data_IF_807137752430
#
_entry.id   IF_807137752430
#
_cell.length_a   1.000
_cell.length_b   1.000
_cell.length_c   1.000
_cell.angle_alpha   90.00
_cell.angle_beta   90.00
_cell.angle_gamma   90.00
#
_symmetry.space_group_name_H-M   'P 1'
#
loop_
_entity.id
_entity.type
_entity.pdbx_description
1 polymer ?
#
# COMPACT_ATOMS: atom_id res chain seq x y z
N UNK A 1 25.13 23.48 56.76
CA UNK A 1 25.18 23.04 55.21
C UNK A 1 23.93 23.36 54.75
N UNK A 2 23.97 24.61 54.28
CA UNK A 2 22.42 25.71 53.77
C UNK A 2 22.14 24.92 52.27
N UNK A 3 20.81 24.17 52.33
CA UNK A 3 20.39 23.60 50.59
C UNK A 3 19.97 25.08 50.51
N UNK A 4 20.39 25.98 49.58
CA UNK A 4 20.21 27.07 48.66
C UNK A 4 19.22 26.67 48.01
N UNK A 5 18.00 26.25 48.26
CA UNK A 5 16.37 26.28 47.44
C UNK A 5 16.75 27.38 46.40
N UNK A 6 17.39 27.32 45.16
CA UNK A 6 17.61 28.67 44.55
C UNK A 6 15.95 28.48 43.88
N UNK A 7 15.36 29.47 43.85
CA UNK A 7 14.01 29.86 43.87
C UNK A 7 13.69 30.10 41.82
N UNK A 8 13.14 29.63 41.51
CA UNK A 8 12.76 30.10 39.98
C UNK A 8 12.52 31.12 39.87
N UNK A 9 13.40 31.90 38.66
CA UNK A 9 13.11 33.31 38.76
C UNK A 9 11.85 33.19 38.12
N UNK A 10 11.15 34.56 38.50
CA UNK A 10 10.47 34.90 37.25
C UNK A 10 10.14 35.01 35.67
N UNK A 11 11.63 36.00 35.59
CA UNK A 11 12.22 35.93 34.26
C UNK A 11 12.36 34.65 33.47
N UNK A 12 13.29 33.45 34.79
CA UNK A 12 13.23 32.30 34.01
C UNK A 12 12.05 31.60 33.72
N UNK A 13 10.98 31.56 34.63
CA UNK A 13 9.70 31.29 34.43
C UNK A 13 9.34 31.33 32.99
N UNK A 14 9.21 32.80 32.67
CA UNK A 14 8.82 33.23 31.77
C UNK A 14 9.57 32.89 30.34
N UNK A 15 10.75 32.75 30.55
CA UNK A 15 11.57 32.51 29.22
C UNK A 15 11.39 30.81 28.43
N UNK A 16 11.45 30.42 30.18
CA UNK A 16 10.86 28.73 29.72
C UNK A 16 9.72 28.90 29.11
N UNK A 17 8.88 29.27 29.60
CA UNK A 17 7.81 29.38 28.52
C UNK A 17 7.33 29.67 27.54
N UNK A 18 8.24 30.68 26.82
CA UNK A 18 8.26 31.12 25.56
C UNK A 18 8.99 30.04 24.86
N UNK A 19 10.09 29.80 25.14
CA UNK A 19 11.36 28.49 24.80
C UNK A 19 10.26 26.96 24.31
N UNK A 20 9.44 26.63 25.58
CA UNK A 20 8.61 25.59 25.28
C UNK A 20 7.37 26.10 24.16
N UNK A 21 6.75 27.44 24.24
CA UNK A 21 5.59 27.45 23.26
C UNK A 21 5.84 27.13 21.86
N UNK A 22 7.32 28.22 21.71
CA UNK A 22 7.79 27.84 20.37
C UNK A 22 7.90 26.62 20.21
N UNK A 23 8.88 25.69 20.91
CA UNK A 23 8.99 24.61 20.52
C UNK A 23 7.49 23.47 20.10
N UNK A 24 6.77 23.82 21.11
CA UNK A 24 5.72 22.60 20.95
C UNK A 24 4.87 22.99 19.50
N UNK A 25 4.69 24.28 18.60
CA UNK A 25 4.42 24.23 17.37
C UNK A 25 4.96 23.57 16.27
N UNK A 26 6.63 23.40 16.69
CA UNK A 26 6.89 22.92 15.74
C UNK A 26 7.40 21.23 15.81
N UNK A 27 7.23 20.36 17.44
CA UNK A 27 6.57 19.42 17.63
C UNK A 27 5.37 19.14 16.73
N UNK A 28 4.28 19.56 16.77
CA UNK A 28 3.04 19.51 16.93
C UNK A 28 3.23 19.22 14.94
N UNK A 29 3.45 20.45 14.41
CA UNK A 29 4.13 20.11 12.98
C UNK A 29 4.39 19.02 12.53
N UNK A 30 5.38 18.41 12.99
CA UNK A 30 6.47 17.15 13.26
C UNK A 30 5.30 16.10 12.76
N UNK A 31 5.04 16.23 14.36
CA UNK A 31 3.49 14.41 14.73
C UNK A 31 2.52 14.43 13.48
N UNK A 32 2.42 15.54 12.98
CA UNK A 32 1.00 15.32 11.77
C UNK A 32 1.71 14.64 10.47
N UNK A 33 2.95 16.03 10.54
CA UNK A 33 3.74 15.25 9.07
C UNK A 33 3.94 13.58 9.34
N UNK A 34 4.17 13.31 10.30
CA UNK A 34 5.09 11.89 10.33
C UNK A 34 3.24 11.11 10.31
N UNK A 35 2.47 11.14 11.02
CA UNK A 35 1.18 10.43 11.01
C UNK A 35 0.69 10.36 9.58
N UNK A 36 0.69 11.59 8.88
CA UNK A 36 0.29 11.51 7.25
C UNK A 36 1.53 10.68 6.41
N UNK A 37 2.34 10.35 6.43
CA UNK A 37 3.24 9.21 6.07
C UNK A 37 3.17 7.98 6.58
N UNK A 38 3.09 7.75 7.61
CA UNK A 38 2.47 6.37 8.64
C UNK A 38 1.35 5.53 7.81
N UNK A 39 0.30 6.37 7.64
CA UNK A 39 -0.49 6.14 7.11
C UNK A 39 -0.27 5.95 5.62
N UNK A 40 -0.15 6.89 4.51
CA UNK A 40 0.82 6.62 3.42
C UNK A 40 1.13 5.31 2.88
N UNK A 41 1.97 5.23 4.10
CA UNK A 41 2.79 3.73 3.83
C UNK A 41 2.38 2.57 4.36
N UNK A 42 1.03 2.59 5.40
CA UNK A 42 0.21 1.63 5.36
C UNK A 42 -0.43 1.51 4.13
N UNK A 43 -1.33 2.63 3.48
CA UNK A 43 -1.74 2.33 2.56
C UNK A 43 -0.96 1.72 1.34
N UNK A 44 0.54 2.30 0.99
CA UNK A 44 0.80 1.59 -0.20
C UNK A 44 1.09 0.46 0.58
N UNK A 45 1.40 -0.52 1.50
CA UNK A 45 1.68 -1.55 1.80
C UNK A 45 0.76 -2.39 1.89
N UNK A 46 -0.64 -2.22 2.37
CA UNK A 46 -1.84 -2.82 2.01
C UNK A 46 -2.29 -2.88 0.34
N UNK A 47 -2.13 -2.13 -0.71
CA UNK A 47 -2.27 -1.84 -1.82
C UNK A 47 -1.01 -3.59 -2.55
N UNK A 48 0.27 -3.26 -2.06
CA UNK A 48 1.16 -4.16 -2.59
C UNK A 48 0.91 -5.46 -2.02
N UNK A 49 0.36 -5.79 -0.89
CA UNK A 49 -0.16 -6.85 -0.13
C UNK A 49 -1.18 -7.44 -0.97
N UNK A 50 -2.10 -6.77 -1.44
CA UNK A 50 -3.52 -7.42 -2.00
C UNK A 50 -2.73 -7.75 -3.66
N UNK A 51 -2.03 -6.66 -4.13
CA UNK A 51 -1.34 -6.67 -5.56
C UNK A 51 -0.78 -8.28 -5.43
N UNK A 52 0.22 -8.64 -4.57
CA UNK A 52 1.35 -9.77 -4.09
C UNK A 52 -0.18 -11.15 -3.98
N UNK A 53 -0.96 -11.10 -3.32
CA UNK A 53 -1.81 -12.47 -3.15
C UNK A 53 -2.54 -12.69 -3.85
N UNK A 54 -3.37 -11.50 -5.17
CA UNK A 54 -3.75 -11.80 -6.37
C UNK A 54 -2.67 -12.55 -7.37
N UNK A 55 -1.97 -12.03 -7.20
CA UNK A 55 -0.39 -12.81 -7.98
C UNK A 55 -0.11 -13.69 -8.08
N UNK A 56 0.01 -14.38 -6.46
CA UNK A 56 0.27 -15.71 -5.94
C UNK A 56 -0.39 -16.40 -6.13
N UNK A 57 -2.28 -16.12 -5.98
CA UNK A 57 -3.16 -17.19 -5.91
C UNK A 57 -3.29 -17.27 -7.41
N UNK A 58 -3.06 -16.50 -8.66
CA UNK A 58 -2.59 -16.93 -9.89
C UNK A 58 -1.26 -18.07 -10.21
N UNK A 59 -0.02 -18.07 -9.09
CA UNK A 59 1.36 -18.38 -9.61
C UNK A 59 1.46 -19.65 -9.19
N UNK A 60 0.15 -20.08 -8.51
CA UNK A 60 0.31 -21.98 -7.91
C UNK A 60 0.44 -22.98 -8.95
N UNK A 61 1.00 -23.44 -8.65
CA UNK A 61 1.50 -24.65 -9.77
C UNK A 61 0.24 -25.23 -10.64
N UNK A 62 -1.09 -25.54 -10.00
CA UNK A 62 -2.16 -25.91 -10.68
C UNK A 62 -3.41 -24.65 -10.96
N UNK A 63 -2.63 -23.65 -11.05
CA UNK A 63 -3.54 -22.67 -10.97
C UNK A 63 -4.67 -22.92 -12.74
N UNK A 64 -6.40 -23.19 -12.89
CA UNK A 64 -6.75 -23.50 -13.80
C UNK A 64 -7.79 -22.26 -14.06
N UNK A 65 -7.16 -21.28 -15.09
CA UNK A 65 -8.19 -20.75 -15.16
C UNK A 65 -9.39 -21.10 -15.88
N UNK A 66 -10.50 -20.01 -15.33
CA UNK A 66 -11.90 -20.30 -15.60
C UNK A 66 -12.02 -20.51 -17.05
N UNK A 67 -13.07 -20.91 -17.53
CA UNK A 67 -13.18 -21.41 -19.13
C UNK A 67 -13.45 -20.84 -20.18
N UNK A 68 -14.40 -19.83 -19.51
CA UNK A 68 -15.02 -17.90 -19.67
C UNK A 68 -14.25 -17.30 -19.87
N UNK A 69 -13.13 -17.08 -19.20
CA UNK A 69 -12.37 -16.47 -19.29
C UNK A 69 -11.28 -15.80 -20.66
N UNK A 70 -11.66 -14.34 -20.10
CA UNK A 70 -11.34 -13.25 -21.47
C UNK A 70 -9.50 -12.64 -21.52
N UNK A 71 -9.03 -13.28 -22.48
CA UNK A 71 -7.44 -13.06 -22.06
C UNK A 71 -7.45 -11.10 -22.94
N UNK A 72 -6.44 -10.60 -22.12
CA UNK A 72 -5.91 -9.28 -22.99
C UNK A 72 -6.97 -8.50 -22.47
N UNK A 73 -8.31 -8.89 -21.01
CA UNK A 73 -9.24 -7.29 -20.46
C UNK A 73 -8.94 -7.21 -19.18
N UNK A 74 -9.50 -6.17 -18.87
CA UNK A 74 -9.37 -5.84 -17.19
C UNK A 74 -10.33 -6.28 -16.76
N UNK A 75 -10.11 -7.50 -15.94
CA UNK A 75 -10.69 -8.19 -15.23
C UNK A 75 -10.76 -7.90 -13.48
N UNK A 76 -12.25 -7.88 -12.63
CA UNK A 76 -11.78 -8.52 -11.31
C UNK A 76 -11.45 -9.33 -10.78
N UNK A 77 -10.71 -9.47 -9.74
CA UNK A 77 -9.98 -10.57 -9.78
C UNK A 77 -10.94 -12.50 -9.25
N UNK A 78 -12.03 -11.76 -8.95
CA UNK A 78 -12.76 -12.86 -8.55
C UNK A 78 -13.48 -13.40 -10.02
N UNK A 79 -13.54 -12.83 -11.07
CA UNK A 79 -13.76 -13.00 -12.18
C UNK A 79 -12.43 -13.93 -12.76
N UNK A 80 -11.78 -13.72 -12.60
CA UNK A 80 -10.75 -14.65 -12.86
C UNK A 80 -10.49 -16.03 -12.07
N UNK A 81 -11.39 -15.69 -11.29
CA UNK A 81 -11.47 -17.68 -9.63
C UNK A 81 -10.36 -17.29 -9.01
N UNK A 82 -9.99 -15.87 -8.18
CA UNK A 82 -9.18 -15.16 -7.34
C UNK A 82 -10.33 -14.77 -6.24
N UNK A 83 -10.66 -15.78 -5.26
CA UNK A 83 -11.58 -14.83 -4.06
C UNK A 83 -10.29 -14.51 -3.07
N UNK A 84 -9.99 -12.99 -3.20
CA UNK A 84 -9.49 -12.20 -2.15
C UNK A 84 -10.87 -11.66 -1.55
N UNK A 85 -10.33 -11.48 -0.59
CA UNK A 85 -11.09 -10.09 0.37
C UNK A 85 -9.92 -8.85 -0.09
N UNK A 86 -11.11 -7.53 -0.71
CA UNK A 86 -10.59 -6.31 -1.13
C UNK A 86 -10.84 -5.43 -0.02
N UNK A 87 -10.12 -5.37 0.91
CA UNK A 87 -10.43 -3.79 1.87
C UNK A 87 -11.12 -2.65 1.43
N UNK A 88 -11.82 -2.05 2.07
CA UNK A 88 -12.80 -1.19 1.95
C UNK A 88 -12.23 0.27 1.72
N UNK A 89 -12.17 1.09 0.21
CA UNK A 89 -11.24 1.54 0.24
C UNK A 89 -10.63 1.56 -0.79
N UNK A 90 -10.10 0.64 -1.38
CA UNK A 90 -9.27 -0.62 -2.40
C UNK A 90 -10.25 -0.89 -2.90
N UNK A 91 -9.18 -0.89 -4.51
CA UNK A 91 -10.05 -1.77 -5.98
C UNK A 91 -8.91 -2.11 -6.11
N UNK A 92 -8.60 -3.42 -6.79
CA UNK A 92 -7.93 -4.44 -7.65
C UNK A 92 -8.82 -4.70 -9.15
N UNK A 93 -7.93 -4.98 -10.15
CA UNK A 93 -7.94 -4.62 -11.35
C UNK A 93 -7.07 -5.95 -11.56
N UNK A 94 -7.11 -6.88 -12.59
CA UNK A 94 -6.41 -8.30 -12.96
C UNK A 94 -6.60 -8.32 -14.69
N UNK A 95 -5.52 -8.52 -15.35
CA UNK A 95 -4.67 -8.63 -16.52
C UNK A 95 -3.79 -9.20 -16.99
N UNK A 96 -4.35 -10.41 -17.71
CA UNK A 96 -3.33 -11.51 -18.25
C UNK A 96 -3.61 -11.39 -19.86
N UNK A 97 -2.35 -11.05 -19.99
CA UNK A 97 -1.99 -10.90 -21.52
C UNK A 97 -0.89 -12.00 -22.38
N UNK A 98 -1.27 -12.98 -22.97
CA UNK A 98 -0.02 -13.65 -24.13
C UNK A 98 1.11 -12.68 -24.34
N UNK A 99 2.10 -13.21 -24.20
CA UNK A 99 3.50 -12.72 -25.16
C UNK A 99 3.86 -12.70 -26.34
N UNK A 100 3.62 -11.94 -27.24
CA UNK A 100 3.77 -12.31 -28.55
C UNK A 100 5.35 -13.54 -29.08
N UNK A 101 6.05 -12.94 -28.23
CA UNK A 101 7.38 -13.93 -28.75
C UNK A 101 7.67 -15.06 -27.69
N UNK A 102 6.71 -15.32 -27.02
CA UNK A 102 6.66 -16.15 -25.92
C UNK A 102 5.39 -17.09 -26.00
N UNK A 103 4.73 -18.36 -26.57
CA UNK A 103 3.15 -18.98 -26.60
C UNK A 103 2.93 -19.43 -25.25
N UNK A 104 4.26 -20.13 -24.72
CA UNK A 104 4.36 -20.59 -23.56
C UNK A 104 4.01 -19.71 -22.11
N UNK A 105 4.27 -18.06 -22.01
CA UNK A 105 4.23 -17.65 -21.53
C UNK A 105 2.81 -16.37 -21.48
N UNK A 106 2.48 -16.37 -19.64
CA UNK A 106 1.57 -15.19 -19.55
C UNK A 106 1.71 -14.18 -18.90
N UNK A 107 1.63 -12.83 -18.96
CA UNK A 107 1.84 -11.56 -18.09
C UNK A 107 0.80 -11.58 -17.47
N UNK A 108 0.86 -11.62 -16.07
CA UNK A 108 -0.32 -11.14 -15.43
C UNK A 108 0.27 -9.73 -14.55
N UNK A 109 -0.96 -8.78 -15.12
CA UNK A 109 -0.63 -7.56 -14.20
C UNK A 109 -1.70 -7.19 -13.31
N UNK A 110 -1.59 -6.57 -12.50
CA UNK A 110 -2.48 -6.43 -10.90
C UNK A 110 -2.52 -4.88 -10.70
N UNK A 111 -3.03 -4.17 -10.76
CA UNK A 111 -3.10 -2.61 -10.74
C UNK A 111 -4.13 -2.73 -9.42
N UNK A 112 -4.10 -2.04 -8.27
CA UNK A 112 -4.76 -1.55 -6.79
C UNK A 112 -4.65 -0.33 -7.08
N UNK A 113 -5.72 0.18 -6.73
CA UNK A 113 -6.17 1.86 -6.53
C UNK A 113 -7.06 1.80 -5.48
N UNK A 114 -6.41 3.01 -4.89
CA UNK A 114 -7.36 3.68 -3.67
C UNK A 114 -7.06 5.18 -3.73
N UNK A 115 -7.87 5.90 -2.74
CA UNK A 115 -8.27 7.58 -2.64
C UNK A 115 -7.09 7.44 -1.21
N UNK A 116 -6.41 8.50 -2.07
CA UNK A 116 -5.55 9.30 -0.83
C UNK A 116 -6.05 10.92 -0.74
N UNK A 117 -6.17 11.41 0.05
CA UNK A 117 -6.61 12.73 0.30
C UNK A 117 -7.02 13.51 -0.85
N UNK A 118 -8.21 12.63 -1.14
CA UNK A 118 -9.24 13.06 -2.37
C UNK A 118 -8.52 12.64 -3.93
N UNK A 119 -7.30 12.35 -4.03
CA UNK A 119 -6.75 11.94 -4.98
C UNK A 119 -6.56 10.68 -5.24
N UNK A 120 -7.14 9.67 -6.51
CA UNK A 120 -7.18 8.40 -6.86
C UNK A 120 -5.20 8.08 -6.91
N UNK A 121 -4.77 7.02 -5.56
CA UNK A 121 -3.41 6.28 -6.07
C UNK A 121 -3.50 5.34 -6.76
N UNK A 122 -2.64 4.58 -7.37
CA UNK A 122 -2.52 3.39 -7.88
C UNK A 122 -1.40 2.83 -7.74
N UNK A 123 -1.51 1.19 -7.32
CA UNK A 123 0.32 0.23 -7.47
C UNK A 123 -0.21 -0.76 -8.52
N UNK A 124 0.68 -0.76 -9.38
CA UNK A 124 0.59 -1.94 -10.53
C UNK A 124 1.61 -2.98 -10.05
N UNK A 125 1.81 -4.11 -10.09
CA UNK A 125 2.73 -5.66 -9.99
C UNK A 125 2.49 -6.38 -11.20
N UNK A 126 3.33 -6.77 -11.59
CA UNK A 126 3.65 -7.89 -12.61
C UNK A 126 3.82 -9.17 -12.55
N UNK A 127 3.58 -10.15 -12.93
CA UNK A 127 4.58 -11.47 -12.88
C UNK A 127 4.35 -11.82 -14.27
N UNK A 128 5.43 -12.99 -14.31
CA UNK A 128 5.29 -13.38 -15.53
C UNK A 128 4.77 -15.17 -15.20
N UNK A 129 4.18 -15.61 -15.79
CA UNK A 129 4.17 -17.04 -15.67
C UNK A 129 4.33 -18.09 -16.34
N UNK A 130 4.68 -19.34 -16.49
CA UNK A 130 4.76 -20.31 -17.68
C UNK A 130 3.79 -21.21 -17.67
N UNK A 131 2.97 -21.24 -19.12
CA UNK A 131 1.80 -22.12 -19.42
C UNK A 131 2.45 -23.74 -18.83
N UNK A 132 1.08 -23.88 -17.86
CA UNK A 132 1.69 -25.45 -17.66
C UNK A 132 1.11 -26.54 -18.64
N UNK A 133 1.48 -27.15 -19.55
CA UNK A 133 1.35 -28.21 -20.69
C UNK A 133 0.89 -29.31 -19.96
N UNK A 134 -0.47 -29.92 -19.88
CA UNK A 134 -1.20 -30.88 -19.33
C UNK A 134 -0.36 -32.23 -20.26
N UNK A 135 0.33 -32.89 -19.65
CA UNK A 135 1.06 -33.57 -20.32
C UNK A 135 -0.08 -34.85 -21.11
#
# INVERSE_FOLDING_TARGET
MKTHQSGFSLLEALVSIIIISLMSIQLITVFNAAGYWIAQAGNQTTASYLAFAVIESIGMEHYEFPADMVFDQILHPLEAGVDIEIPEGFAAQLSITTIADYSNLYRIKVLVSWLEAGTERSLCMYRILRKVTSK
#
